data_IF_829698288579
#
_entry.id   IF_829698288579
#
_cell.length_a   1.000
_cell.length_b   1.000
_cell.length_c   1.000
_cell.angle_alpha   90.00
_cell.angle_beta   90.00
_cell.angle_gamma   90.00
#
_symmetry.space_group_name_H-M   'P 1'
#
loop_
_entity.id
_entity.type
_entity.pdbx_description
1 polymer ?
#
# COMPACT_ATOMS: atom_id res chain seq x y z
N UNK A 1 18.83 -0.84 0.43
CA UNK A 1 21.04 -1.18 0.57
C UNK A 1 21.63 -0.41 1.80
N UNK A 2 21.18 0.91 1.86
CA UNK A 2 21.54 1.51 3.20
C UNK A 2 21.79 1.18 4.65
N UNK A 3 20.73 0.21 5.14
CA UNK A 3 20.64 -0.37 6.23
C UNK A 3 21.18 -1.67 6.69
N UNK A 4 21.48 -2.44 6.10
CA UNK A 4 22.39 -3.37 6.27
C UNK A 4 23.81 -3.37 6.51
N UNK A 5 24.14 -2.05 5.72
CA UNK A 5 25.82 -1.70 5.81
C UNK A 5 25.98 -1.24 7.63
N UNK A 6 24.99 -0.53 7.79
CA UNK A 6 25.10 -0.12 9.43
C UNK A 6 25.30 -0.60 10.66
N UNK A 7 24.55 -1.97 10.80
CA UNK A 7 24.69 -3.16 11.29
C UNK A 7 26.07 -3.71 11.82
N UNK A 8 26.54 -4.13 10.65
CA UNK A 8 27.87 -4.51 10.86
C UNK A 8 29.17 -3.56 11.11
N UNK A 9 29.26 -2.45 10.88
CA UNK A 9 29.76 -1.30 11.34
C UNK A 9 29.74 -0.65 13.05
N UNK A 10 28.74 -1.03 13.30
CA UNK A 10 28.23 -0.59 15.02
C UNK A 10 28.81 -1.83 15.79
N UNK A 11 28.45 -2.96 15.32
CA UNK A 11 29.03 -4.02 15.84
C UNK A 11 31.00 -4.54 15.95
N UNK A 12 31.27 -3.92 14.70
CA UNK A 12 32.72 -3.69 14.51
C UNK A 12 33.00 -2.83 15.23
N UNK A 13 32.51 -1.79 15.39
CA UNK A 13 33.24 -0.12 16.41
C UNK A 13 32.93 -0.54 17.86
N UNK A 14 32.00 -2.04 18.50
CA UNK A 14 31.68 -2.15 19.92
C UNK A 14 32.76 -3.33 20.41
N UNK A 15 32.99 -4.39 19.56
CA UNK A 15 34.49 -5.10 19.38
C UNK A 15 35.42 -4.98 19.16
N UNK A 16 35.77 -3.65 18.22
CA UNK A 16 36.99 -3.01 18.26
C UNK A 16 38.19 -2.18 19.00
N UNK A 17 36.40 -1.29 19.80
CA UNK A 17 37.81 -0.56 20.64
C UNK A 17 37.29 -1.51 22.30
N UNK A 18 36.19 -1.83 22.79
CA UNK A 18 35.65 -2.55 23.86
C UNK A 18 37.06 -3.53 24.31
N UNK A 19 36.82 -4.30 23.27
CA UNK A 19 37.98 -5.65 23.66
C UNK A 19 39.54 -5.25 23.75
N UNK A 20 39.98 -4.16 22.94
CA UNK A 20 41.49 -4.11 23.53
C UNK A 20 41.82 -3.37 24.74
N UNK A 21 40.68 -2.36 24.59
CA UNK A 21 40.91 -1.72 26.42
C UNK A 21 40.94 -2.76 27.47
N UNK A 22 39.54 -3.67 27.52
CA UNK A 22 39.20 -4.26 28.52
C UNK A 22 40.69 -5.76 28.38
N UNK A 23 41.37 -6.00 27.47
CA UNK A 23 42.58 -7.00 27.37
C UNK A 23 43.74 -6.00 28.26
N UNK A 24 43.68 -4.91 27.39
CA UNK A 24 45.03 -3.88 28.03
C UNK A 24 45.22 -3.89 29.84
N UNK A 25 44.11 -3.51 30.17
CA UNK A 25 43.52 -3.68 31.41
C UNK A 25 44.01 -4.76 32.73
N UNK A 26 43.14 -5.77 31.75
CA UNK A 26 42.97 -7.00 32.32
C UNK A 26 45.10 -7.86 32.34
N UNK A 27 45.75 -7.13 31.30
CA UNK A 27 47.44 -7.58 31.31
C UNK A 27 47.49 -6.87 32.41
N UNK A 28 47.43 -5.57 32.41
CA UNK A 28 48.43 -4.52 33.46
C UNK A 28 47.90 -4.64 35.27
N UNK A 29 46.93 -5.60 34.93
CA UNK A 29 46.49 -5.38 36.37
C UNK A 29 46.92 -6.99 36.98
N UNK A 30 46.94 -7.80 36.39
CA UNK A 30 47.91 -9.53 36.27
C UNK A 30 49.25 -9.73 36.58
N UNK A 31 49.93 -8.25 36.10
CA UNK A 31 51.42 -8.30 36.25
C UNK A 31 51.59 -7.87 37.81
N UNK A 32 50.78 -7.36 38.55
CA UNK A 32 50.79 -6.22 39.64
C UNK A 32 50.33 -7.27 40.80
N UNK A 33 49.79 -8.63 40.39
CA UNK A 33 48.76 -9.35 41.34
C UNK A 33 47.70 -9.21 42.11
N UNK A 34 47.28 -8.51 41.27
CA UNK A 34 45.74 -8.05 41.72
C UNK A 34 44.96 -8.91 41.14
N UNK A 35 44.50 -10.02 41.24
CA UNK A 35 43.38 -10.62 40.56
C UNK A 35 42.12 -10.35 40.86
N UNK A 36 41.47 -9.70 41.83
CA UNK A 36 40.16 -9.21 42.29
C UNK A 36 39.71 -7.98 41.38
N UNK A 37 40.88 -6.84 41.19
CA UNK A 37 40.67 -5.43 40.35
C UNK A 37 40.44 -6.05 38.81
N UNK A 38 41.25 -7.65 38.69
CA UNK A 38 41.22 -7.71 36.35
C UNK A 38 39.53 -8.52 36.95
N UNK A 39 39.03 -9.26 37.52
CA UNK A 39 37.55 -9.96 37.51
C UNK A 39 36.84 -9.32 37.76
N UNK A 40 36.77 -7.40 38.43
CA UNK A 40 35.96 -6.36 38.62
C UNK A 40 35.77 -6.16 37.18
N UNK A 41 36.92 -5.42 36.65
CA UNK A 41 37.11 -4.62 35.47
C UNK A 41 36.38 -6.04 34.30
N UNK A 42 36.94 -7.14 34.10
CA UNK A 42 36.13 -8.24 33.24
C UNK A 42 34.62 -7.91 33.83
N UNK A 43 33.81 -8.31 34.44
CA UNK A 43 32.52 -8.22 34.77
C UNK A 43 32.16 -6.69 34.46
N UNK A 44 32.70 -5.53 35.09
CA UNK A 44 32.21 -4.30 34.62
C UNK A 44 31.92 -4.05 33.02
N UNK A 45 32.88 -4.82 32.82
CA UNK A 45 33.06 -4.69 30.79
C UNK A 45 32.10 -5.42 30.10
N UNK A 46 31.60 -6.46 30.51
CA UNK A 46 30.64 -7.74 30.30
C UNK A 46 29.21 -6.76 30.37
N UNK A 47 28.75 -6.34 31.55
CA UNK A 47 27.63 -5.87 31.70
C UNK A 47 27.71 -4.76 30.44
N UNK A 48 28.92 -3.95 30.50
CA UNK A 48 28.37 -2.69 29.36
C UNK A 48 27.68 -3.10 28.50
N UNK A 49 28.87 -4.16 27.64
CA UNK A 49 28.83 -4.67 26.39
C UNK A 49 27.11 -5.34 26.30
N UNK A 50 26.99 -6.13 27.51
CA UNK A 50 25.31 -6.47 27.53
C UNK A 50 24.47 -5.65 27.38
N UNK A 51 24.51 -4.77 28.26
CA UNK A 51 23.62 -3.74 28.36
C UNK A 51 23.62 -2.90 26.83
N UNK A 52 24.58 -2.86 26.24
CA UNK A 52 24.78 -1.90 24.88
C UNK A 52 23.85 -2.95 23.74
N UNK A 53 24.60 -3.88 23.96
CA UNK A 53 23.64 -5.16 23.01
C UNK A 53 22.07 -5.14 23.11
N UNK A 54 21.79 -5.02 24.25
CA UNK A 54 20.33 -4.94 25.00
C UNK A 54 19.71 -3.73 24.39
N UNK A 55 20.28 -2.49 24.98
CA UNK A 55 19.79 -1.22 23.92
C UNK A 55 19.95 -1.24 22.37
N UNK A 56 20.94 -1.67 21.98
CA UNK A 56 20.92 -1.67 20.50
C UNK A 56 19.84 -2.55 19.66
N UNK A 57 19.75 -3.95 20.31
CA UNK A 57 18.73 -4.81 20.24
C UNK A 57 17.09 -4.37 20.29
N UNK A 58 16.91 -3.20 21.35
CA UNK A 58 15.77 -2.63 21.64
C UNK A 58 15.41 -1.76 20.94
N UNK A 59 16.64 -0.68 20.55
CA UNK A 59 16.48 0.48 19.06
C UNK A 59 15.84 -0.22 18.13
N UNK A 60 16.74 -1.50 17.57
CA UNK A 60 16.39 -1.96 16.67
C UNK A 60 15.33 -2.86 16.41
N UNK A 61 14.73 -2.95 17.21
CA UNK A 61 13.43 -3.96 17.85
C UNK A 61 12.45 -2.57 17.41
N UNK A 62 12.61 -1.21 17.35
CA UNK A 62 11.87 -0.47 16.99
C UNK A 62 11.25 -0.27 15.97
N UNK A 63 10.36 -0.93 15.51
CA UNK A 63 9.82 -0.96 14.47
C UNK A 63 10.05 -1.55 13.14
N UNK A 64 10.59 -2.27 12.90
CA UNK A 64 10.23 -3.08 11.37
C UNK A 64 9.15 -2.68 10.97
N UNK A 65 9.25 -1.34 9.71
CA UNK A 65 7.38 -1.02 9.08
C UNK A 65 7.04 -2.67 8.74
N UNK A 66 5.65 -2.61 9.35
CA UNK A 66 4.99 -3.71 9.21
C UNK A 66 3.82 -3.51 7.89
N UNK A 67 3.48 -3.91 6.75
CA UNK A 67 2.87 -4.04 6.07
C UNK A 67 0.76 -4.21 6.74
N UNK A 68 0.60 -3.16 6.44
CA UNK A 68 -0.98 -3.36 7.11
C UNK A 68 -1.80 -2.54 5.98
N UNK A 69 -3.36 -2.88 5.88
CA UNK A 69 -3.75 -2.33 5.76
C UNK A 69 -4.65 -1.15 6.30
N UNK A 70 -4.13 0.39 5.93
CA UNK A 70 -4.28 1.90 6.23
C UNK A 70 -5.73 1.73 6.91
N UNK A 71 -6.13 2.05 8.08
CA UNK A 71 -7.36 2.32 9.33
C UNK A 71 -8.28 3.41 8.51
N UNK A 72 -7.20 4.61 8.82
CA UNK A 72 -7.36 6.22 8.26
C UNK A 72 -6.18 6.57 7.58
N UNK A 73 -6.65 7.43 6.07
CA UNK A 73 -6.43 8.06 5.46
C UNK A 73 -6.25 9.75 5.51
N UNK A 74 -5.07 10.01 5.33
CA UNK A 74 -4.90 11.42 5.42
C UNK A 74 -4.51 12.23 4.69
N UNK A 75 -4.80 13.56 4.00
CA UNK A 75 -4.37 14.45 2.86
C UNK A 75 -2.91 13.83 2.30
N UNK A 76 -1.92 13.59 3.43
CA UNK A 76 -0.57 13.27 2.75
C UNK A 76 -0.68 11.83 1.99
N UNK A 77 -1.59 10.99 2.58
CA UNK A 77 -1.80 9.57 2.20
C UNK A 77 -1.84 10.26 0.22
N UNK A 78 -3.20 10.48 0.11
CA UNK A 78 -3.57 11.55 -1.03
C UNK A 78 -2.37 12.08 -1.82
N UNK A 79 -1.12 12.79 -1.36
CA UNK A 79 0.03 13.47 -2.06
C UNK A 79 0.59 12.20 -2.77
N UNK A 80 0.86 10.61 -1.53
CA UNK A 80 1.65 9.28 -1.64
C UNK A 80 1.03 8.95 -2.71
N UNK A 81 -0.18 8.95 -2.81
CA UNK A 81 -0.90 7.93 -4.02
C UNK A 81 -0.52 8.75 -5.26
N UNK A 82 -0.34 10.04 -5.55
CA UNK A 82 -0.68 10.75 -6.45
C UNK A 82 0.51 10.71 -7.00
N UNK A 83 1.72 11.11 -6.02
CA UNK A 83 3.14 10.71 -6.91
C UNK A 83 3.56 9.22 -7.19
N UNK A 84 2.80 8.16 -6.58
CA UNK A 84 3.18 6.81 -7.17
C UNK A 84 2.61 6.60 -8.52
N UNK A 85 1.00 7.42 -8.70
CA UNK A 85 0.24 7.63 -9.87
C UNK A 85 1.28 7.94 -11.06
N UNK A 86 1.62 9.16 -11.11
CA UNK A 86 2.73 9.92 -11.83
C UNK A 86 3.33 9.05 -12.43
N UNK A 87 4.25 8.54 -11.67
CA UNK A 87 5.39 7.09 -12.11
C UNK A 87 4.99 6.17 -13.20
N UNK A 88 3.60 5.72 -13.23
CA UNK A 88 2.97 5.10 -14.03
C UNK A 88 2.19 5.57 -15.50
N UNK A 89 1.27 6.62 -14.68
CA UNK A 89 0.40 7.25 -15.96
C UNK A 89 0.60 9.00 -15.96
N UNK A 90 1.74 9.31 -15.76
CA UNK A 90 1.99 10.82 -16.37
C UNK A 90 1.19 11.67 -15.48
N UNK A 91 2.17 13.12 -15.15
CA UNK A 91 1.29 13.88 -14.51
C UNK A 91 -0.51 14.45 -14.97
N UNK A 92 -0.41 14.21 -16.28
CA UNK A 92 -1.84 14.62 -16.54
C UNK A 92 -3.02 13.66 -16.43
N UNK A 93 -2.93 12.56 -16.32
CA UNK A 93 -3.32 11.63 -16.00
C UNK A 93 -3.78 11.46 -14.30
N UNK A 94 -3.65 12.35 -13.91
CA UNK A 94 -3.64 12.05 -12.03
C UNK A 94 -4.99 13.17 -11.96
N UNK A 95 -5.33 12.61 -10.97
CA UNK A 95 -6.77 13.19 -10.13
C UNK A 95 -5.81 14.31 -9.18
N UNK A 96 -6.13 15.43 -9.28
CA UNK A 96 -5.54 15.88 -7.81
C UNK A 96 -5.58 15.43 -6.55
N UNK A 97 -4.67 14.95 -5.89
CA UNK A 97 -4.89 14.86 -4.47
C UNK A 97 -5.88 15.50 -3.02
N UNK A 98 -6.32 16.63 -3.41
CA UNK A 98 -6.68 17.32 -2.75
C UNK A 98 -8.39 16.95 -2.98
N UNK A 99 -8.77 16.77 -4.21
CA UNK A 99 -10.22 16.22 -4.75
C UNK A 99 -10.50 14.95 -4.23
N UNK A 100 -9.07 13.38 -4.65
CA UNK A 100 -9.34 12.60 -4.47
C UNK A 100 -9.83 12.23 -2.91
N UNK A 101 -8.98 13.17 -1.76
CA UNK A 101 -9.59 13.40 -0.37
C UNK A 101 -10.53 13.95 -0.10
N UNK A 102 -11.09 14.72 -1.06
CA UNK A 102 -12.64 15.44 -0.78
C UNK A 102 -13.50 14.24 -1.03
N UNK A 103 -13.15 13.17 -1.76
CA UNK A 103 -13.72 11.54 -2.22
C UNK A 103 -14.00 11.03 -1.28
N UNK A 104 -12.96 10.69 -0.50
CA UNK A 104 -12.84 9.80 0.93
C UNK A 104 -13.55 10.57 1.86
N UNK A 105 -13.25 11.70 2.15
CA UNK A 105 -13.66 12.21 2.89
C UNK A 105 -15.31 12.17 3.17
N UNK A 106 -15.60 12.50 2.09
CA UNK A 106 -17.36 11.96 2.24
C UNK A 106 -17.94 10.54 1.98
N UNK A 107 -16.82 9.73 1.26
CA UNK A 107 -17.38 8.43 0.99
C UNK A 107 -16.57 7.91 1.37
N UNK A 108 -15.90 7.23 2.67
CA UNK A 108 -14.34 5.97 3.12
C UNK A 108 -14.59 5.49 2.00
N UNK A 109 -14.97 4.26 1.88
CA UNK A 109 -15.45 3.62 1.11
C UNK A 109 -14.28 3.50 -0.38
N UNK A 110 -14.22 4.94 -1.48
CA UNK A 110 -14.23 5.11 -2.46
C UNK A 110 -11.99 4.64 -2.62
N UNK A 111 -11.97 4.42 -1.29
CA UNK A 111 -10.24 4.24 -1.02
C UNK A 111 -10.17 3.33 -0.46
N UNK A 112 -9.23 2.09 -0.61
CA UNK A 112 -8.78 1.34 0.31
C UNK A 112 -7.50 1.05 -0.05
N UNK A 113 -6.51 0.97 1.15
CA UNK A 113 -4.88 1.29 0.89
C UNK A 113 -3.84 0.52 1.70
N UNK A 114 -3.21 -0.28 1.38
CA UNK A 114 -1.84 -0.49 2.12
C UNK A 114 -0.97 -0.07 2.46
N UNK A 115 -0.08 0.10 3.37
CA UNK A 115 0.87 1.12 3.90
C UNK A 115 2.19 -0.46 4.46
N UNK A 116 3.23 0.14 4.12
CA UNK A 116 4.33 -0.12 5.10
C UNK A 116 4.78 1.20 5.93
N UNK A 117 4.42 0.95 7.10
CA UNK A 117 4.55 2.04 8.06
C UNK A 117 3.80 2.92 7.90
N UNK A 118 4.50 4.23 7.74
CA UNK A 118 3.47 5.53 7.29
C UNK A 118 3.87 5.58 5.42
N UNK A 119 4.23 4.76 5.02
CA UNK A 119 4.35 4.89 3.14
C UNK A 119 3.37 3.88 2.58
N UNK A 120 2.55 4.45 2.27
CA UNK A 120 1.03 3.90 1.27
C UNK A 120 2.18 3.11 -0.05
N UNK A 121 2.09 2.07 -0.03
CA UNK A 121 2.89 1.04 -1.52
C UNK A 121 1.63 0.45 -2.12
N UNK A 122 0.31 0.26 -1.82
CA UNK A 122 -0.91 0.09 -2.94
C UNK A 122 -2.02 0.52 -2.50
N UNK A 123 -3.10 0.73 -3.53
CA UNK A 123 -4.52 1.36 -3.35
C UNK A 123 -4.93 0.79 -4.34
N UNK A 124 -6.21 0.98 -3.97
CA UNK A 124 -7.52 0.59 -5.00
C UNK A 124 -8.44 1.36 -4.60
N UNK A 125 -9.27 2.42 -5.83
CA UNK A 125 -10.10 3.47 -6.15
C UNK A 125 -11.43 2.77 -6.73
N UNK A 126 -12.24 2.23 -5.86
CA UNK A 126 -13.70 2.10 -6.59
C UNK A 126 -14.41 2.50 -5.65
N UNK A 127 -15.89 2.70 -6.93
CA UNK A 127 -17.05 3.95 -6.25
C UNK A 127 -17.76 4.31 -7.40
N UNK A 128 -19.20 4.03 -6.71
CA UNK A 128 -20.28 4.28 -7.64
C UNK A 128 -20.43 5.44 -8.38
N UNK A 129 -20.67 5.97 -9.69
CA UNK A 129 -20.53 7.19 -10.05
C UNK A 129 -22.27 7.56 -10.60
N UNK A 130 -22.27 8.28 -10.97
CA UNK A 130 -23.81 8.73 -11.66
C UNK A 130 -23.82 8.49 -13.03
N UNK A 131 -25.03 8.48 -13.52
CA UNK A 131 -25.57 7.58 -14.49
C UNK A 131 -24.87 8.55 -15.62
N UNK A 132 -25.46 9.34 -15.99
CA UNK A 132 -24.55 10.58 -16.81
C UNK A 132 -23.18 10.20 -16.63
N UNK A 133 -22.14 10.54 -15.76
CA UNK A 133 -20.92 9.98 -15.72
C UNK A 133 -20.43 8.66 -15.96
N UNK A 134 -21.32 7.59 -15.77
CA UNK A 134 -20.83 6.38 -16.32
C UNK A 134 -20.89 6.08 -17.63
N UNK A 135 -22.06 6.85 -18.73
CA UNK A 135 -22.27 7.13 -19.90
C UNK A 135 -21.51 7.67 -20.66
N UNK A 136 -21.37 8.82 -20.28
CA UNK A 136 -19.82 9.33 -20.43
C UNK A 136 -18.37 9.06 -20.53
N UNK A 137 -18.28 7.82 -19.49
CA UNK A 137 -17.08 7.05 -18.99
C UNK A 137 -16.86 5.46 -20.05
N UNK A 138 -18.41 4.93 -20.80
CA UNK A 138 -18.50 3.94 -21.15
C UNK A 138 -18.46 4.57 -22.63
N UNK A 139 -18.73 5.84 -23.34
CA UNK A 139 -18.80 6.09 -24.65
C UNK A 139 -17.23 7.03 -24.80
N UNK A 140 -16.11 6.92 -23.79
CA UNK A 140 -15.19 7.63 -24.11
C UNK A 140 -15.22 8.91 -23.88
N UNK A 141 -16.02 9.56 -24.14
CA UNK A 141 -16.01 11.08 -24.24
C UNK A 141 -15.63 11.84 -22.60
N UNK A 142 -15.55 11.25 -21.80
CA UNK A 142 -15.25 11.78 -20.15
C UNK A 142 -13.72 11.13 -19.99
N UNK A 143 -13.16 12.10 -19.26
CA UNK A 143 -11.59 12.08 -18.57
C UNK A 143 -11.94 12.07 -17.46
N UNK A 144 -11.36 11.04 -16.88
CA UNK A 144 -11.64 10.50 -15.17
C UNK A 144 -10.74 11.51 -13.95
N UNK A 145 -9.68 12.46 -14.35
CA UNK A 145 -9.02 13.10 -13.94
C UNK A 145 -9.79 14.24 -13.62
N UNK A 146 -10.46 14.80 -14.67
CA UNK A 146 -11.73 15.64 -14.47
C UNK A 146 -13.02 15.36 -13.66
N UNK A 147 -13.25 14.43 -12.83
CA UNK A 147 -13.94 13.81 -11.97
C UNK A 147 -14.03 14.86 -10.91
N UNK A 148 -15.09 14.94 -10.14
CA UNK A 148 -15.07 15.76 -9.15
C UNK A 148 -16.06 15.04 -8.08
N UNK A 149 -16.34 15.23 -6.81
CA UNK A 149 -17.47 14.98 -5.90
C UNK A 149 -18.67 14.51 -6.36
N UNK A 150 -19.31 16.07 -7.20
CA UNK A 150 -20.63 15.77 -7.56
C UNK A 150 -20.73 14.80 -8.81
N UNK A 151 -19.30 13.98 -9.08
CA UNK A 151 -19.85 12.85 -10.32
C UNK A 151 -20.21 11.83 -9.89
N UNK A 152 -19.57 11.43 -8.35
CA UNK A 152 -19.93 10.39 -7.53
C UNK A 152 -21.49 10.46 -7.24
N UNK A 153 -22.11 9.02 -7.39
CA UNK A 153 -22.97 9.00 -6.77
C UNK A 153 -23.11 8.20 -5.19
N UNK A 154 -23.85 8.67 -4.29
CA UNK A 154 -24.45 8.41 -2.99
C UNK A 154 -25.23 6.98 -3.26
N UNK A 155 -24.69 5.95 -2.60
CA UNK A 155 -25.52 4.95 -2.48
C UNK A 155 -26.59 4.68 -1.60
N UNK A 156 -26.52 5.50 -0.88
CA UNK A 156 -27.38 5.69 0.18
C UNK A 156 -28.13 6.95 -0.17
N UNK A 157 -28.51 7.66 -1.27
CA UNK A 157 -29.37 8.78 -1.29
C UNK A 157 -30.50 8.48 -2.15
N UNK A 158 -30.38 7.05 -3.00
CA UNK A 158 -31.47 6.55 -3.59
C UNK A 158 -31.72 5.11 -4.03
N UNK A 159 -32.54 4.60 -3.03
CA UNK A 159 -32.17 3.02 -2.61
C UNK A 159 -32.69 2.31 -4.01
N UNK A 160 -33.52 2.55 -4.39
CA UNK A 160 -33.66 1.93 -5.51
C UNK A 160 -33.43 2.18 -6.99
N UNK A 161 -32.88 2.98 -7.00
CA UNK A 161 -32.10 3.45 -8.16
C UNK A 161 -30.17 2.26 -8.50
N UNK A 162 -30.51 1.61 -9.70
CA UNK A 162 -29.46 1.12 -10.11
C UNK A 162 -27.74 1.75 -9.78
N UNK A 163 -26.87 1.78 -9.11
CA UNK A 163 -25.43 1.90 -9.20
C UNK A 163 -24.67 1.52 -10.27
N UNK A 164 -23.41 2.05 -10.58
CA UNK A 164 -22.79 1.60 -11.68
C UNK A 164 -21.58 1.82 -11.41
N UNK A 165 -20.66 1.15 -10.97
CA UNK A 165 -18.94 1.33 -10.13
C UNK A 165 -18.06 1.52 -11.21
N UNK A 166 -17.38 2.72 -10.93
CA UNK A 166 -15.95 3.12 -11.21
C UNK A 166 -14.77 2.42 -10.67
N UNK A 167 -14.08 1.64 -10.89
CA UNK A 167 -12.57 1.09 -10.51
C UNK A 167 -11.43 2.05 -11.81
N UNK A 168 -11.40 3.20 -10.71
CA UNK A 168 -10.99 4.40 -11.10
C UNK A 168 -8.88 4.26 -11.25
N UNK A 169 -8.74 3.12 -9.96
CA UNK A 169 -7.64 2.76 -9.88
C UNK A 169 -7.20 1.44 -9.09
N UNK A 170 -5.89 1.11 -9.61
CA UNK A 170 -5.57 -0.18 -9.16
C UNK A 170 -4.03 -0.15 -9.11
N UNK A 171 -3.50 0.22 -8.04
CA UNK A 171 -2.33 0.53 -7.60
C UNK A 171 -1.45 -0.46 -7.01
N UNK A 172 -0.34 -0.87 -7.34
CA UNK A 172 1.18 -1.86 -6.25
C UNK A 172 2.43 -1.53 -6.70
N UNK A 173 3.15 -0.84 -6.01
CA UNK A 173 4.36 -0.71 -6.09
C UNK A 173 5.03 -2.11 -6.29
N UNK A 174 5.86 -1.83 -7.06
CA UNK A 174 6.60 -3.34 -7.84
C UNK A 174 7.33 -3.80 -6.47
N UNK A 175 7.54 -3.28 -6.07
CA UNK A 175 8.85 -4.02 -4.65
C UNK A 175 7.57 -5.07 -3.51
N UNK A 176 6.20 -4.97 -4.03
CA UNK A 176 5.27 -5.63 -3.08
C UNK A 176 4.29 -5.86 -4.01
N UNK A 177 4.55 -6.09 -5.20
CA UNK A 177 3.89 -7.36 -6.54
C UNK A 177 3.89 -8.80 -6.01
N UNK A 178 2.71 -9.57 -6.14
CA UNK A 178 2.94 -10.82 -5.63
C UNK A 178 2.69 -11.22 -4.61
N UNK A 179 2.40 -10.18 -3.41
CA UNK A 179 2.16 -10.43 -2.20
C UNK A 179 0.28 -11.12 -2.07
N UNK A 180 -0.35 -10.63 -2.97
CA UNK A 180 -1.71 -10.85 -3.06
C UNK A 180 -2.40 -9.54 -2.57
N UNK A 181 -1.75 -8.59 -2.45
CA UNK A 181 -2.14 -6.97 -2.31
C UNK A 181 -3.18 -6.48 -2.89
N UNK A 182 -3.00 -6.56 -4.10
CA UNK A 182 -3.98 -5.98 -5.32
C UNK A 182 -5.46 -6.64 -4.59
N UNK A 183 -5.79 -7.86 -5.12
CA UNK A 183 -6.90 -9.16 -4.65
C UNK A 183 -7.34 -8.60 -2.87
N UNK A 184 -6.87 -8.76 -2.12
CA UNK A 184 -7.21 -8.02 -0.76
C UNK A 184 -7.65 -6.97 -0.63
N UNK A 185 -7.18 -6.06 -1.02
CA UNK A 185 -7.51 -4.32 -1.40
C UNK A 185 -9.33 -4.45 -2.47
N UNK A 186 -9.16 -5.31 -3.54
CA UNK A 186 -10.17 -5.01 -4.22
C UNK A 186 -11.33 -6.00 -3.06
N UNK A 187 -11.22 -7.04 -2.36
CA UNK A 187 -12.17 -7.80 -2.08
C UNK A 187 -12.86 -6.67 -0.85
N UNK A 188 -12.01 -6.28 0.09
CA UNK A 188 -11.66 -4.86 0.85
C UNK A 188 -13.00 -4.08 0.59
N UNK A 189 -12.69 -3.58 -1.04
CA UNK A 189 -13.44 -2.39 -1.40
C UNK A 189 -14.95 -3.09 -1.33
N UNK A 190 -14.92 -4.36 -2.20
CA UNK A 190 -16.35 -5.06 -2.58
C UNK A 190 -17.32 -4.94 -1.26
N UNK A 191 -16.52 -5.49 -0.58
CA UNK A 191 -16.83 -5.82 1.11
C UNK A 191 -17.79 -4.53 1.34
N UNK A 192 -16.51 -3.00 1.27
CA UNK A 192 -17.62 -1.98 1.89
C UNK A 192 -19.02 -1.62 0.72
N UNK A 193 -19.57 -2.33 -0.09
CA UNK A 193 -20.45 -2.19 -0.72
C UNK A 193 -21.66 -3.08 -0.87
N UNK A 194 -20.97 -4.53 -0.27
CA UNK A 194 -21.97 -5.68 0.40
C UNK A 194 -23.57 -5.44 0.86
N UNK A 195 -23.72 -3.93 1.46
CA UNK A 195 -25.18 -4.00 1.48
C UNK A 195 -26.10 -3.25 0.59
N UNK A 196 -25.39 -2.65 -0.93
CA UNK A 196 -25.99 -2.04 -1.68
C UNK A 196 -25.78 -2.98 -2.89
N UNK A 197 -25.00 -4.25 -3.12
CA UNK A 197 -24.28 -4.89 -4.10
C UNK A 197 -25.55 -5.10 -4.56
N UNK A 198 -26.57 -5.86 -4.40
CA UNK A 198 -27.78 -5.95 -5.30
C UNK A 198 -28.51 -4.97 -6.38
N UNK A 199 -27.97 -3.60 -6.10
CA UNK A 199 -28.01 -2.53 -6.98
C UNK A 199 -26.99 -2.58 -7.94
N UNK A 200 -25.80 -2.56 -7.65
CA UNK A 200 -24.40 -2.67 -8.65
C UNK A 200 -24.79 -3.29 -9.63
N UNK A 201 -24.90 -2.56 -11.26
CA UNK A 201 -25.26 -3.48 -12.15
C UNK A 201 -24.39 -3.90 -13.11
N UNK A 202 -23.20 -2.54 -13.43
CA UNK A 202 -21.98 -2.83 -14.18
C UNK A 202 -20.71 -2.09 -13.45
N UNK A 203 -19.33 -2.44 -13.90
CA UNK A 203 -18.11 -1.79 -13.24
C UNK A 203 -17.89 -1.42 -14.33
N UNK A 204 -16.85 -0.21 -14.08
CA UNK A 204 -15.77 -0.01 -15.76
C UNK A 204 -14.85 0.55 -15.23
N UNK A 205 -14.03 0.62 -16.30
CA UNK A 205 -12.73 1.16 -15.78
C UNK A 205 -11.83 1.55 -16.96
N UNK A 206 -11.36 2.88 -17.02
CA UNK A 206 -10.23 3.60 -18.10
C UNK A 206 -9.10 3.25 -17.84
N UNK A 207 -8.43 2.73 -19.02
CA UNK A 207 -7.15 1.92 -19.11
C UNK A 207 -6.39 3.00 -20.04
N UNK A 208 -5.15 3.19 -19.11
CA UNK A 208 -4.36 4.34 -19.55
C UNK A 208 -2.98 3.60 -19.97
N UNK A 209 -2.71 2.76 -19.29
CA UNK A 209 -1.21 1.61 -19.36
C UNK A 209 -1.83 0.12 -20.34
N UNK A 210 -0.69 -0.21 -20.96
CA UNK A 210 -0.87 -1.54 -21.23
C UNK A 210 -1.48 -2.77 -20.36
N UNK A 211 -0.39 -2.29 -18.91
CA UNK A 211 -0.75 -3.30 -17.56
C UNK A 211 -2.29 -2.93 -16.93
N UNK A 212 -2.73 -1.62 -16.90
CA UNK A 212 -3.77 -1.29 -16.96
C UNK A 212 -4.98 -2.79 -17.82
N UNK A 213 -4.48 -2.46 -19.06
CA UNK A 213 -5.53 -3.13 -19.84
C UNK A 213 -5.53 -4.85 -19.57
N UNK A 214 -3.81 -5.31 -19.51
CA UNK A 214 -3.61 -6.65 -18.96
C UNK A 214 -4.55 -7.01 -17.57
N UNK A 215 -4.86 -5.99 -16.68
CA UNK A 215 -5.41 -6.15 -15.50
C UNK A 215 -7.12 -6.43 -15.72
N UNK A 216 -7.50 -5.57 -16.48
CA UNK A 216 -8.88 -5.83 -16.86
C UNK A 216 -9.33 -6.62 -17.37
N UNK A 217 -8.37 -7.36 -18.57
CA UNK A 217 -8.79 -8.77 -19.17
C UNK A 217 -8.83 -9.75 -18.38
N UNK A 218 -7.32 -9.62 -16.99
CA UNK A 218 -7.55 -10.94 -16.51
C UNK A 218 -8.48 -11.43 -15.50
N UNK A 219 -9.32 -10.20 -14.85
CA UNK A 219 -10.13 -9.80 -14.34
C UNK A 219 -11.76 -10.05 -14.99
N UNK A 220 -11.98 -10.72 -16.38
CA UNK A 220 -12.95 -11.01 -17.30
C UNK A 220 -13.60 -9.08 -17.42
N UNK A 221 -13.18 -8.24 -17.74
CA UNK A 221 -13.36 -7.53 -18.58
C UNK A 221 -13.17 -6.81 -19.84
N UNK A 222 -14.55 -6.88 -20.64
CA UNK A 222 -14.30 -6.33 -22.35
C UNK A 222 -13.87 -5.07 -22.62
N UNK A 223 -13.42 -5.20 -23.46
CA UNK A 223 -13.11 -3.58 -23.66
C UNK A 223 -14.30 -2.89 -25.03
N UNK A 224 -14.93 -1.80 -24.58
CA UNK A 224 -15.91 -1.65 -24.89
C UNK A 224 -15.50 -0.21 -25.80
N UNK A 225 -14.63 -0.17 -25.62
CA UNK A 225 -14.30 2.01 -26.68
C UNK A 225 -12.88 2.13 -26.31
N UNK A 226 -12.40 2.37 -27.39
CA UNK A 226 -11.06 3.66 -27.06
C UNK A 226 -11.58 5.18 -26.55
N UNK A 227 -11.28 5.77 -25.86
CA UNK A 227 -11.91 7.05 -25.15
C UNK A 227 -10.95 7.98 -26.51
N UNK A 228 -11.73 9.38 -25.99
CA UNK A 228 -11.00 10.33 -27.01
C UNK A 228 -9.58 11.18 -26.39
N UNK A 229 -9.06 10.14 -25.44
CA UNK A 229 -7.92 10.65 -24.82
C UNK A 229 -6.62 9.37 -25.23
N UNK A 230 -7.19 8.41 -25.96
CA UNK A 230 -6.71 7.32 -26.33
C UNK A 230 -5.94 6.17 -25.56
N UNK A 231 -7.21 6.27 -24.28
CA UNK A 231 -7.01 5.33 -23.44
C UNK A 231 -8.12 4.37 -23.73
N UNK A 232 -8.28 2.87 -22.87
CA UNK A 232 -9.06 1.90 -23.09
C UNK A 232 -10.23 1.64 -22.48
N UNK A 233 -11.75 1.64 -22.38
CA UNK A 233 -12.14 1.65 -21.49
C UNK A 233 -13.09 -0.03 -21.91
N UNK A 234 -12.78 -0.47 -20.57
CA UNK A 234 -13.01 -1.71 -20.16
C UNK A 234 -14.64 -1.55 -19.42
N UNK A 235 -15.88 -2.86 -19.54
CA UNK A 235 -16.60 -2.85 -18.82
C UNK A 235 -16.82 -4.26 -18.62
N UNK A 236 -17.87 -4.79 -17.42
CA UNK A 236 -18.44 -6.26 -16.92
C UNK A 236 -19.89 -5.64 -16.40
N UNK A 237 -20.59 -7.12 -15.76
CA UNK A 237 -21.31 -7.22 -15.08
C UNK A 237 -20.72 -6.99 -13.46
N UNK A 238 -20.90 -6.47 -13.03
CA UNK A 238 -20.50 -5.98 -11.56
C UNK A 238 -20.50 -7.73 -10.60
N UNK A 239 -21.29 -8.24 -10.87
CA UNK A 239 -21.31 -9.39 -9.91
C UNK A 239 -20.27 -10.83 -10.48
N UNK A 240 -20.25 -11.08 -11.94
CA UNK A 240 -18.65 -11.37 -12.65
C UNK A 240 -17.79 -10.97 -12.56
N UNK A 241 -17.43 -9.10 -11.81
CA UNK A 241 -16.22 -8.67 -11.17
C UNK A 241 -16.11 -9.98 -9.51
N UNK A 242 -16.84 -9.33 -9.22
CA UNK A 242 -16.94 -9.86 -7.35
C UNK A 242 -16.90 -11.05 -7.95
N UNK A 243 -16.96 -12.57 -8.40
CA UNK A 243 -16.84 -13.55 -8.62
C UNK A 243 -15.54 -14.10 -9.02
N UNK A 244 -14.84 -13.47 -10.04
CA UNK A 244 -13.65 -13.09 -10.44
C UNK A 244 -12.61 -12.95 -9.19
N UNK A 245 -12.84 -11.60 -8.49
CA UNK A 245 -12.14 -11.21 -7.12
C UNK A 245 -12.28 -12.60 -5.93
N UNK A 246 -13.26 -13.06 -5.84
CA UNK A 246 -13.46 -14.18 -4.97
C UNK A 246 -13.01 -15.54 -5.35
N UNK A 247 -13.12 -15.71 -6.47
CA UNK A 247 -13.50 -16.94 -6.94
C UNK A 247 -11.83 -17.82 -7.25
N UNK A 248 -10.95 -16.94 -7.10
CA UNK A 248 -9.47 -16.85 -7.55
C UNK A 248 -8.75 -17.38 -6.33
N UNK A 249 -9.88 -17.02 -5.34
CA UNK A 249 -8.75 -17.25 -3.55
C UNK A 249 -9.21 -18.59 -3.45
N UNK A 250 -9.96 -19.58 -4.27
CA UNK A 250 -10.37 -20.96 -3.87
C UNK A 250 -8.86 -22.29 -4.99
N UNK A 251 -8.66 -21.70 -5.90
CA UNK A 251 -7.84 -22.36 -6.18
C UNK A 251 -6.17 -22.02 -5.77
N UNK A 252 -5.63 -21.22 -5.26
CA UNK A 252 -5.01 -20.85 -4.00
C UNK A 252 -4.56 -21.52 -2.82
N UNK A 253 -6.26 -21.90 -2.34
CA UNK A 253 -5.81 -22.65 -1.10
C UNK A 253 -5.75 -24.62 -1.15
N UNK A 254 -6.12 -24.88 -2.22
CA UNK A 254 -6.10 -25.91 -2.96
C UNK A 254 -4.59 -26.66 -3.51
N UNK A 255 -3.83 -25.49 -3.51
CA UNK A 255 -2.25 -25.74 -4.75
C UNK A 255 -1.48 -25.75 -3.67
#
# INVERSE_FOLDING_TARGET
MFWQANKSSIMVLLLGVVAPFTAYFIIGSGKNGNIELAKQVLATSLCVVLFAAALLSFILAKKSPTLRIADELTEQHFEQMAALEAQYYGEDNITPPAEAYRWYQRYPATTIAAAMGEQIVAFVNLFPVKADIYEALRNGSFNDHTLTLDGLADPQAAPEEPLHMFLCCVLTEPAYRGLGLTRHLLSLAIEHYEPVQHRCQRIITDNVTPEGAEFSRRYGFEQVQTSSHDSLIFEQDYASFVNHVHGTRQMEVDS
#
